data_IF_665893894425
#
_entry.id   IF_665893894425
#
_cell.length_a   1.000
_cell.length_b   1.000
_cell.length_c   1.000
_cell.angle_alpha   90.00
_cell.angle_beta   90.00
_cell.angle_gamma   90.00
#
_symmetry.space_group_name_H-M   'P 1'
#
loop_
_entity.id
_entity.type
_entity.pdbx_description
1 polymer ?
#
# COMPACT_ATOMS: atom_id res chain seq x y z
N UNK A 1 19.72 -10.22 -14.74
CA UNK A 1 18.62 -8.85 -13.81
C UNK A 1 17.21 -9.48 -14.23
N UNK A 2 16.88 -9.54 -12.96
CA UNK A 2 15.40 -10.48 -13.40
C UNK A 2 14.52 -9.03 -13.40
N UNK A 3 13.77 -9.07 -14.40
CA UNK A 3 13.02 -7.54 -14.61
C UNK A 3 11.44 -7.76 -13.73
N UNK A 4 11.28 -6.57 -13.57
CA UNK A 4 10.28 -6.37 -12.58
C UNK A 4 8.91 -7.08 -12.64
N UNK A 5 8.62 -7.62 -11.95
CA UNK A 5 7.07 -8.69 -12.10
C UNK A 5 5.89 -8.10 -12.41
N UNK A 6 5.64 -7.03 -12.40
CA UNK A 6 4.19 -6.53 -12.51
C UNK A 6 4.24 -5.30 -13.53
N UNK A 7 3.56 -5.59 -14.08
CA UNK A 7 3.42 -4.22 -15.07
C UNK A 7 2.59 -3.23 -14.64
N UNK A 8 2.87 -1.92 -15.03
CA UNK A 8 2.81 -0.46 -14.36
C UNK A 8 1.65 -0.39 -14.17
N UNK A 9 0.39 -0.63 -14.78
CA UNK A 9 -1.05 -0.11 -14.68
C UNK A 9 -1.53 -1.79 -14.34
N UNK A 10 -0.84 -2.75 -13.46
CA UNK A 10 -1.90 -3.82 -12.92
C UNK A 10 -2.49 -3.60 -11.72
N UNK A 11 -3.54 -3.53 -11.67
CA UNK A 11 -3.56 -2.94 -10.57
C UNK A 11 -4.00 -4.45 -9.51
N UNK A 12 -3.87 -4.13 -7.66
CA UNK A 12 -3.62 -5.09 -6.88
C UNK A 12 -3.87 -4.71 -5.99
N UNK A 13 -4.54 -5.18 -5.20
CA UNK A 13 -5.42 -4.64 -3.45
C UNK A 13 -5.94 -3.39 -3.99
N UNK A 14 -5.99 -2.98 -5.43
CA UNK A 14 -6.93 -1.79 -5.32
C UNK A 14 -5.81 -0.35 -6.07
N UNK A 15 -4.85 -0.73 -5.80
CA UNK A 15 -3.50 0.14 -6.44
C UNK A 15 -2.67 -0.34 -7.62
N UNK A 16 -1.89 0.29 -8.39
CA UNK A 16 -0.21 0.00 -9.28
C UNK A 16 0.51 0.79 -9.06
N UNK A 17 1.39 0.41 -9.66
CA UNK A 17 2.64 1.50 -9.73
C UNK A 17 2.76 2.72 -10.26
N UNK A 18 1.94 3.06 -11.27
CA UNK A 18 1.76 4.28 -12.00
C UNK A 18 0.50 5.03 -11.13
N UNK A 19 -0.71 4.76 -10.16
CA UNK A 19 -1.03 5.39 -9.13
C UNK A 19 0.18 5.77 -8.00
N UNK A 20 1.07 4.97 -7.30
CA UNK A 20 1.87 5.75 -6.72
C UNK A 20 2.76 6.23 -7.31
N UNK A 21 3.42 5.91 -8.31
CA UNK A 21 4.29 7.03 -8.41
C UNK A 21 3.83 8.42 -8.56
N UNK A 22 2.49 9.05 -9.39
CA UNK A 22 1.93 9.85 -9.73
C UNK A 22 1.66 10.30 -7.89
N UNK A 23 0.93 9.73 -6.92
CA UNK A 23 0.86 10.12 -5.50
C UNK A 23 2.18 10.82 -4.81
N UNK A 24 3.30 10.23 -5.43
CA UNK A 24 4.85 10.68 -4.99
C UNK A 24 5.38 11.94 -5.78
N UNK A 25 4.92 12.12 -6.81
CA UNK A 25 4.91 13.19 -7.74
C UNK A 25 4.13 14.66 -7.68
N UNK A 26 3.17 14.30 -7.07
CA UNK A 26 2.11 15.41 -6.67
C UNK A 26 2.60 16.50 -5.81
N UNK A 27 3.74 16.30 -5.14
CA UNK A 27 4.77 17.10 -4.41
C UNK A 27 5.52 17.99 -5.03
N UNK A 28 5.82 17.99 -6.54
CA UNK A 28 6.85 18.85 -7.64
C UNK A 28 5.67 19.51 -8.56
N UNK A 29 5.83 20.41 -8.64
CA UNK A 29 5.07 21.44 -9.71
C UNK A 29 5.29 21.28 -10.98
N UNK A 30 6.64 20.71 -11.25
CA UNK A 30 7.33 20.17 -12.32
C UNK A 30 8.62 19.50 -12.72
N UNK A 31 8.34 18.33 -12.51
CA UNK A 31 9.45 17.39 -12.21
C UNK A 31 10.12 17.40 -13.54
N UNK A 32 11.28 16.99 -12.92
CA UNK A 32 12.41 16.55 -14.23
C UNK A 32 12.31 15.20 -14.56
N UNK A 33 13.17 14.69 -15.78
CA UNK A 33 12.75 13.27 -16.02
C UNK A 33 13.30 12.69 -15.12
N UNK A 34 14.70 13.02 -14.35
CA UNK A 34 15.23 12.31 -13.42
C UNK A 34 14.61 11.90 -12.02
N UNK A 35 13.45 13.07 -11.86
CA UNK A 35 12.43 13.19 -10.43
C UNK A 35 11.54 11.70 -10.98
N UNK A 36 11.44 12.07 -12.28
CA UNK A 36 10.02 11.22 -12.78
C UNK A 36 10.54 9.67 -12.57
N UNK A 37 11.78 9.49 -13.19
CA UNK A 37 12.30 8.06 -13.13
C UNK A 37 13.06 7.64 -11.83
N UNK A 38 13.08 8.47 -10.47
CA UNK A 38 13.47 8.24 -9.35
C UNK A 38 12.16 7.62 -8.60
N UNK A 39 11.04 8.46 -8.84
CA UNK A 39 9.46 8.33 -8.46
C UNK A 39 9.11 6.75 -8.50
N UNK A 40 9.22 6.69 -10.19
CA UNK A 40 9.01 5.21 -10.66
C UNK A 40 9.38 4.10 -9.98
N UNK A 41 10.71 4.82 -9.75
CA UNK A 41 11.75 3.34 -9.13
C UNK A 41 11.41 2.82 -7.54
N UNK A 42 10.92 4.07 -6.56
CA UNK A 42 10.41 4.24 -5.36
C UNK A 42 9.06 3.70 -5.64
N UNK A 43 8.17 3.82 -6.76
CA UNK A 43 6.47 3.76 -6.63
C UNK A 43 7.17 1.64 -7.19
N UNK A 44 8.07 1.40 -7.53
CA UNK A 44 8.03 -0.08 -7.83
C UNK A 44 8.13 -0.81 -6.55
N UNK A 45 9.54 -0.60 -5.83
CA UNK A 45 9.73 -0.82 -4.87
C UNK A 45 8.53 -1.13 -3.27
N UNK A 46 7.73 -0.06 -3.15
CA UNK A 46 6.51 0.01 -2.69
C UNK A 46 5.69 -0.61 -2.91
N UNK A 47 5.31 -1.23 -4.41
CA UNK A 47 4.38 -1.81 -4.80
C UNK A 47 4.57 -3.09 -4.30
N UNK A 48 5.71 -3.66 -4.81
CA UNK A 48 6.31 -4.83 -4.29
C UNK A 48 5.83 -5.86 -2.84
N UNK A 49 6.46 -4.49 -1.99
CA UNK A 49 6.16 -4.92 -0.51
C UNK A 49 4.56 -4.87 -0.31
N UNK A 50 3.75 -4.18 -0.58
CA UNK A 50 2.63 -4.16 -0.04
C UNK A 50 2.13 -5.33 -1.17
N UNK A 51 2.01 -5.37 -2.35
CA UNK A 51 1.64 -6.48 -3.18
C UNK A 51 1.85 -7.89 -2.14
N UNK A 52 2.93 -7.89 -1.14
CA UNK A 52 3.05 -9.09 -0.88
C UNK A 52 2.46 -9.57 1.20
N UNK A 53 2.39 -7.74 1.27
CA UNK A 53 1.40 -8.16 2.64
C UNK A 53 0.16 -8.20 2.07
N UNK A 54 -0.46 -7.60 0.79
CA UNK A 54 -1.60 -8.02 0.64
C UNK A 54 -1.83 -9.31 0.46
N UNK A 55 -0.84 -10.06 0.10
CA UNK A 55 -1.45 -11.80 -0.63
C UNK A 55 -1.19 -12.49 1.13
N UNK A 56 -0.31 -12.17 1.78
CA UNK A 56 -0.68 -12.81 3.08
C UNK A 56 -1.50 -12.52 3.95
N UNK A 57 -1.92 -11.19 4.09
CA UNK A 57 -3.36 -11.12 4.84
C UNK A 57 -4.23 -11.71 4.14
N UNK A 58 -4.46 -11.75 2.45
CA UNK A 58 -5.55 -12.43 2.13
C UNK A 58 -5.66 -13.62 2.27
N UNK A 59 -4.49 -14.54 2.81
CA UNK A 59 -4.27 -15.69 3.42
C UNK A 59 -4.57 -15.96 5.36
N UNK A 60 -4.52 -14.96 5.85
CA UNK A 60 -4.43 -14.77 7.24
C UNK A 60 -6.06 -14.25 7.10
N UNK A 61 -6.81 -13.36 6.55
CA UNK A 61 -7.89 -12.89 6.72
C UNK A 61 -8.66 -13.54 5.57
N UNK A 62 -9.37 -14.26 5.50
CA UNK A 62 -9.98 -14.83 3.77
C UNK A 62 -11.48 -13.77 4.02
N UNK A 63 -11.75 -13.31 4.81
CA UNK A 63 -12.94 -12.22 4.85
C UNK A 63 -12.66 -11.44 4.08
N UNK A 64 -11.59 -10.53 4.71
CA UNK A 64 -11.29 -9.18 4.18
C UNK A 64 -11.44 -9.09 2.36
N UNK A 65 -11.65 -8.00 2.01
CA UNK A 65 -11.89 -7.65 0.88
C UNK A 65 -9.58 -7.10 0.42
N UNK A 66 -9.29 -7.64 0.39
CA UNK A 66 -7.35 -7.56 0.83
C UNK A 66 -7.05 -7.28 -1.08
N UNK A 67 -7.66 -8.23 -1.78
CA UNK A 67 -7.36 -7.93 -3.47
C UNK A 67 -7.83 -6.96 -3.67
N UNK A 68 -8.81 -6.15 -3.45
CA UNK A 68 -9.83 -5.53 -3.84
C UNK A 68 -9.07 -3.98 -3.44
N UNK A 69 -9.30 -4.02 -2.02
CA UNK A 69 -8.79 -2.57 -0.85
C UNK A 69 -7.73 -2.77 -0.21
N UNK A 70 -6.75 -3.76 -0.52
CA UNK A 70 -5.86 -4.04 1.29
C UNK A 70 -4.74 -2.83 0.83
N UNK A 71 -4.49 -2.45 -0.53
CA UNK A 71 -3.28 -1.00 -0.49
C UNK A 71 -4.10 -0.04 0.13
N UNK A 72 -5.25 0.36 0.61
CA UNK A 72 -6.15 1.64 0.61
C UNK A 72 -5.83 1.24 2.71
N UNK A 73 -5.94 -0.14 3.19
CA UNK A 73 -5.48 -0.01 4.16
C UNK A 73 -3.96 0.39 4.69
N UNK A 74 -2.92 0.03 4.38
CA UNK A 74 -1.94 0.37 4.01
C UNK A 74 -1.26 2.02 3.74
N UNK A 75 -2.17 2.94 3.13
CA UNK A 75 -1.93 4.38 3.40
C UNK A 75 -1.63 4.93 5.02
N UNK A 76 -1.18 6.12 4.57
CA UNK A 76 -0.56 6.84 5.69
C UNK A 76 -0.44 8.45 6.00
N UNK A 77 -2.10 8.49 6.34
CA UNK A 77 -2.38 9.85 6.20
C UNK A 77 -1.48 10.93 6.92
N UNK A 78 -0.14 10.68 7.51
CA UNK A 78 0.38 11.47 8.04
C UNK A 78 1.71 11.86 7.52
N UNK A 79 2.04 10.64 5.97
CA UNK A 79 3.03 11.70 4.82
C UNK A 79 2.18 12.47 3.88
N UNK A 80 3.08 13.37 3.45
CA UNK A 80 2.49 14.02 2.48
C UNK A 80 1.88 13.48 1.04
N UNK A 81 2.31 12.14 0.90
CA UNK A 81 1.92 11.66 -0.44
C UNK A 81 0.97 10.73 0.10
N UNK A 82 0.73 10.21 1.23
CA UNK A 82 -0.20 8.90 2.01
C UNK A 82 0.60 7.95 1.57
N UNK A 83 1.56 8.15 1.67
CA UNK A 83 2.62 6.50 1.21
C UNK A 83 3.07 6.29 2.67
N UNK A 84 3.13 5.04 2.88
CA UNK A 84 3.68 4.17 4.10
C UNK A 84 4.98 4.26 3.56
N UNK A 85 5.98 4.85 4.30
CA UNK A 85 7.82 4.45 4.30
C UNK A 85 7.98 3.31 4.20
N UNK A 86 8.91 2.66 3.29
CA UNK A 86 9.41 1.22 2.56
C UNK A 86 9.66 0.89 4.18
N UNK A 87 10.56 1.26 4.78
CA UNK A 87 11.25 0.44 5.96
C UNK A 87 10.06 0.32 6.98
N UNK A 88 8.86 1.23 7.06
CA UNK A 88 7.50 0.57 7.87
C UNK A 88 7.34 -0.51 7.39
N UNK A 89 6.83 -0.84 5.77
CA UNK A 89 6.40 -1.72 5.60
C UNK A 89 6.95 -2.92 5.37
N UNK A 90 8.34 -3.14 5.48
CA UNK A 90 9.13 -4.16 5.41
C UNK A 90 8.79 -4.82 7.43
N UNK A 91 8.97 -3.69 8.07
CA UNK A 91 8.59 -4.06 9.56
C UNK A 91 6.81 -4.70 9.94
N UNK A 92 6.26 -4.04 9.28
CA UNK A 92 4.69 -4.95 9.00
C UNK A 92 4.84 -6.30 8.07
N UNK A 93 5.90 -6.78 7.14
CA UNK A 93 6.21 -7.74 6.40
C UNK A 93 6.29 -8.86 7.16
N UNK A 94 7.49 -8.44 8.13
CA UNK A 94 8.53 -9.55 9.22
C UNK A 94 7.66 -9.38 10.15
N UNK A 95 6.67 -8.91 11.06
CA UNK A 95 5.61 -9.03 12.21
C UNK A 95 5.16 -9.95 11.59
N UNK A 96 3.95 -10.20 10.36
CA UNK A 96 3.25 -11.02 9.80
C UNK A 96 3.83 -12.21 9.42
N UNK A 97 5.04 -12.49 8.93
CA UNK A 97 5.54 -13.56 8.90
C UNK A 97 5.89 -14.54 9.89
N UNK A 98 6.41 -13.58 10.74
CA UNK A 98 6.53 -14.18 12.65
C UNK A 98 5.46 -14.71 13.56
N UNK A 99 4.50 -13.71 13.39
CA UNK A 99 3.15 -13.62 13.93
C UNK A 99 2.01 -14.41 13.39
N UNK A 100 1.83 -14.22 12.52
CA UNK A 100 0.71 -14.19 11.52
C UNK A 100 -0.16 -13.78 11.96
N UNK A 101 -1.82 -14.61 12.36
CA UNK A 101 -2.86 -13.71 12.73
C UNK A 101 -2.56 -13.71 14.47
N UNK A 102 -1.60 -13.83 14.97
CA UNK A 102 -1.20 -13.63 16.38
C UNK A 102 -0.24 -11.89 16.13
N UNK A 103 0.17 -11.31 15.27
CA UNK A 103 0.90 -10.37 15.21
C UNK A 103 0.14 -9.00 15.27
N UNK A 104 0.89 -7.97 16.04
CA UNK A 104 0.28 -6.52 16.00
C UNK A 104 -0.38 -5.80 14.67
N UNK A 105 0.64 -6.59 13.33
CA UNK A 105 0.16 -5.96 12.19
C UNK A 105 -1.00 -6.38 11.50
N UNK A 106 -1.29 -7.73 11.67
CA UNK A 106 -2.41 -8.53 11.66
C UNK A 106 -4.16 -7.75 11.79
N UNK A 107 -3.66 -7.65 13.02
CA UNK A 107 -4.76 -7.14 14.36
C UNK A 107 -5.02 -5.46 13.37
N UNK A 108 -4.02 -4.73 13.41
CA UNK A 108 -3.98 -3.47 12.69
C UNK A 108 -4.38 -3.33 11.57
N UNK A 109 -3.80 -3.72 10.45
CA UNK A 109 -4.19 -4.19 9.32
C UNK A 109 -5.78 -4.64 8.95
N UNK A 110 -6.29 -5.54 9.56
CA UNK A 110 -7.45 -5.87 9.56
C UNK A 110 -8.44 -4.73 10.02
N UNK A 111 -8.35 -4.40 11.05
CA UNK A 111 -9.18 -2.99 11.70
C UNK A 111 -9.26 -2.01 10.44
N UNK A 112 -7.82 -1.89 9.89
CA UNK A 112 -7.89 -1.01 8.54
C UNK A 112 -9.00 -1.04 7.27
N UNK A 113 -8.69 -2.58 6.71
CA UNK A 113 -9.53 -3.03 5.78
C UNK A 113 -11.07 -2.75 6.37
N UNK A 114 -11.85 -3.24 7.18
CA UNK A 114 -12.86 -3.37 7.34
C UNK A 114 -13.85 -1.81 7.68
N UNK A 115 -12.53 -1.12 8.56
CA UNK A 115 -13.34 0.22 9.16
C UNK A 115 -13.46 1.32 7.65
N UNK A 116 -12.82 0.95 6.98
CA UNK A 116 -12.40 1.95 5.23
C UNK A 116 -13.88 1.60 4.82
N UNK A 117 -15.22 0.87 5.16
CA UNK A 117 -15.97 0.42 4.42
C UNK A 117 -17.49 0.93 5.41
N UNK A 118 -17.23 2.17 6.29
CA UNK A 118 -18.06 3.05 6.92
C UNK A 118 -17.61 4.12 5.73
N UNK A 119 -18.73 4.66 4.84
CA UNK A 119 -18.95 5.84 4.19
C UNK A 119 -19.09 6.90 5.39
N UNK A 120 -18.09 8.04 5.69
CA UNK A 120 -18.86 9.69 6.52
C UNK A 120 -20.35 10.23 6.00
N UNK A 121 -21.14 8.82 6.82
CA UNK A 121 -22.73 9.94 6.84
C UNK A 121 -22.69 10.37 8.49
N UNK A 122 -21.56 11.47 8.35
CA UNK A 122 -22.23 12.58 9.06
C UNK A 122 -21.03 13.65 9.28
N UNK A 123 -21.04 14.50 8.11
CA UNK A 123 -20.51 15.68 8.66
C UNK A 123 -21.29 16.79 7.78
N UNK A 124 -22.25 16.99 8.71
CA UNK A 124 -23.95 18.21 8.60
C UNK A 124 -23.73 18.65 10.05
N UNK A 125 -23.06 19.28 10.52
CA UNK A 125 -23.64 20.37 11.51
C UNK A 125 -22.69 21.91 11.61
#
# INVERSE_FOLDING_TARGET
MVPYPYQPDEVIGGDCVNAIACRLLNQYSDPSSEVIQMMRIQAEDLFEVKVEIIQIMAGLDPTGNWMGKGALALKNPRTSTGEEPLDRLYALLEDLNRGGVQSEAFSDLKVKVEYRIVPDENSSA
#
